data_IF_283953129612
#
_entry.id   IF_283953129612
#
_cell.length_a   1.000
_cell.length_b   1.000
_cell.length_c   1.000
_cell.angle_alpha   90.00
_cell.angle_beta   90.00
_cell.angle_gamma   90.00
#
_symmetry.space_group_name_H-M   'P 1'
#
loop_
_entity.id
_entity.type
_entity.pdbx_description
1 polymer ?
#
# COMPACT_ATOMS: atom_id res chain seq x y z
N UNK A 1 54.32 -27.69 33.63
CA UNK A 1 54.57 -27.36 31.88
C UNK A 1 53.36 -27.58 31.14
N UNK A 2 52.84 -27.08 30.09
CA UNK A 2 52.34 -26.92 28.43
C UNK A 2 51.22 -27.77 28.53
N UNK A 3 50.08 -27.01 27.92
CA UNK A 3 49.98 -26.17 26.92
C UNK A 3 48.59 -25.80 26.85
N UNK A 4 47.98 -24.37 26.72
CA UNK A 4 46.90 -23.71 26.16
C UNK A 4 46.88 -24.82 24.69
N UNK A 5 44.95 -24.50 24.50
CA UNK A 5 44.59 -24.86 23.25
C UNK A 5 43.41 -24.02 23.44
N UNK A 6 43.80 -22.75 22.63
CA UNK A 6 42.83 -21.63 22.14
C UNK A 6 42.09 -22.24 21.04
N UNK A 7 40.55 -21.97 20.84
CA UNK A 7 39.63 -20.88 20.19
C UNK A 7 40.55 -21.04 18.77
N UNK A 8 39.51 -21.77 17.68
CA UNK A 8 39.23 -21.28 16.44
C UNK A 8 37.66 -21.71 16.35
N UNK A 9 36.78 -20.32 16.43
CA UNK A 9 35.40 -20.08 16.03
C UNK A 9 35.56 -19.35 14.56
N UNK A 10 35.50 -20.23 13.39
CA UNK A 10 35.58 -19.94 12.48
C UNK A 10 34.52 -18.77 11.86
N UNK A 11 34.93 -17.93 11.75
CA UNK A 11 34.59 -16.66 11.30
C UNK A 11 33.77 -17.06 9.93
N UNK A 12 32.85 -17.66 9.47
CA UNK A 12 32.62 -17.57 8.02
C UNK A 12 31.96 -16.42 7.88
N UNK A 13 32.64 -15.78 6.75
CA UNK A 13 32.13 -14.40 6.82
C UNK A 13 30.62 -14.24 5.43
N UNK A 14 29.74 -14.13 5.79
CA UNK A 14 28.99 -14.38 4.84
C UNK A 14 28.48 -13.55 3.98
N UNK A 15 29.13 -14.19 2.60
CA UNK A 15 28.80 -13.55 1.13
C UNK A 15 27.85 -13.08 1.05
N UNK A 16 27.81 -11.91 1.25
CA UNK A 16 26.93 -10.63 1.48
C UNK A 16 26.30 -10.75 -0.28
N UNK A 17 24.69 -11.48 -0.29
CA UNK A 17 24.44 -11.28 -1.83
C UNK A 17 24.12 -10.30 -1.90
N UNK A 18 24.34 -9.39 -3.27
CA UNK A 18 23.50 -8.42 -3.70
C UNK A 18 22.11 -8.65 -3.40
N UNK A 19 21.13 -7.91 -2.80
CA UNK A 19 19.68 -8.05 -2.98
C UNK A 19 19.11 -7.58 -4.21
N UNK A 20 19.22 -8.29 -5.50
CA UNK A 20 18.55 -7.67 -6.15
C UNK A 20 17.33 -7.03 -6.46
N UNK A 21 16.97 -5.90 -6.40
CA UNK A 21 15.61 -5.21 -6.52
C UNK A 21 15.43 -4.50 -7.59
N UNK A 22 14.25 -4.66 -8.09
CA UNK A 22 13.34 -4.10 -8.85
C UNK A 22 14.40 -2.57 -8.89
N UNK A 23 14.38 -2.52 -10.14
CA UNK A 23 15.31 -1.22 -10.98
C UNK A 23 14.13 0.28 -10.43
N UNK A 24 12.61 0.26 -10.32
CA UNK A 24 11.64 1.40 -9.26
C UNK A 24 12.18 1.23 -7.91
N UNK A 25 12.73 0.19 -7.32
CA UNK A 25 12.67 0.42 -5.64
C UNK A 25 14.06 0.42 -5.39
N UNK A 26 15.13 0.30 -6.58
CA UNK A 26 16.56 0.62 -6.07
C UNK A 26 16.81 2.24 -6.33
N UNK A 27 16.09 2.48 -7.43
CA UNK A 27 15.68 4.52 -7.49
C UNK A 27 15.11 4.58 -6.65
N UNK A 28 14.29 3.94 -5.60
CA UNK A 28 13.47 4.95 -4.30
C UNK A 28 14.77 4.89 -3.18
N UNK A 29 14.95 3.87 -3.13
CA UNK A 29 16.04 3.31 -2.30
C UNK A 29 17.58 4.51 -1.97
N UNK A 30 17.82 4.91 -3.31
CA UNK A 30 19.50 5.25 -3.49
C UNK A 30 18.83 6.61 -3.12
N UNK A 31 18.11 7.26 -3.53
CA UNK A 31 16.91 8.82 -3.60
C UNK A 31 17.51 9.07 -2.38
N UNK A 32 16.53 8.33 -1.46
CA UNK A 32 16.95 8.52 0.05
C UNK A 32 16.10 7.58 0.58
N UNK A 33 17.30 6.49 1.43
CA UNK A 33 17.32 5.55 2.12
C UNK A 33 16.69 5.73 3.11
N UNK A 34 16.53 6.58 3.91
CA UNK A 34 16.01 6.72 5.56
C UNK A 34 14.31 6.64 5.26
N UNK A 35 14.08 7.51 4.07
CA UNK A 35 12.64 7.31 4.15
C UNK A 35 12.13 5.78 3.81
N UNK A 36 13.02 5.35 2.62
CA UNK A 36 12.34 4.38 2.13
C UNK A 36 12.14 3.13 3.46
N UNK A 37 13.47 2.93 4.51
CA UNK A 37 12.88 2.46 5.74
C UNK A 37 12.11 2.88 6.35
N UNK A 38 12.27 4.30 6.64
CA UNK A 38 10.75 4.32 7.60
C UNK A 38 9.77 3.81 7.24
N UNK A 39 9.42 4.13 5.81
CA UNK A 39 7.93 3.48 5.06
C UNK A 39 7.94 1.87 5.34
N UNK A 40 8.88 1.61 5.44
CA UNK A 40 8.65 -0.13 5.35
C UNK A 40 8.58 -0.48 6.66
N UNK A 41 9.22 0.19 7.60
CA UNK A 41 8.67 -0.38 8.78
C UNK A 41 7.70 0.47 9.07
N UNK A 42 6.84 1.22 9.15
CA UNK A 42 5.33 1.42 9.14
C UNK A 42 4.59 0.37 8.77
N UNK A 43 4.91 -0.27 7.68
CA UNK A 43 4.30 -1.28 6.68
C UNK A 43 4.34 -2.82 8.08
N UNK A 44 5.72 -2.88 8.52
CA UNK A 44 6.47 -4.18 9.52
C UNK A 44 5.26 -3.91 10.84
N UNK A 45 5.70 -2.69 11.02
CA UNK A 45 4.61 -2.02 12.37
C UNK A 45 3.30 -2.25 12.28
N UNK A 46 2.92 -2.03 11.31
CA UNK A 46 0.95 -1.89 11.45
C UNK A 46 0.67 -3.14 10.92
N UNK A 47 1.35 -4.17 9.98
CA UNK A 47 0.83 -5.46 9.37
C UNK A 47 1.57 -6.41 9.71
N UNK A 48 2.72 -6.65 10.42
CA UNK A 48 3.94 -7.53 10.63
C UNK A 48 3.41 -8.14 12.13
N UNK A 49 3.51 -9.53 12.12
CA UNK A 49 3.70 -10.24 13.33
C UNK A 49 5.02 -10.53 13.85
N UNK A 50 4.86 -11.52 14.66
CA UNK A 50 6.41 -12.18 15.61
C UNK A 50 7.78 -12.52 14.54
N UNK A 51 6.87 -12.87 13.60
CA UNK A 51 7.35 -13.10 12.44
C UNK A 51 8.27 -11.84 11.55
N UNK A 52 8.33 -10.94 11.68
CA UNK A 52 8.00 -9.66 11.11
C UNK A 52 6.92 -9.69 10.00
N UNK A 53 7.19 -8.85 8.95
CA UNK A 53 5.99 -8.63 7.71
C UNK A 53 6.12 -9.80 6.36
N UNK A 54 5.23 -10.64 6.62
CA UNK A 54 5.04 -11.80 6.17
C UNK A 54 4.07 -11.44 4.22
N UNK A 55 4.62 -11.93 3.06
CA UNK A 55 3.68 -12.04 1.99
C UNK A 55 2.67 -11.88 2.49
N UNK A 56 1.85 -12.52 2.93
CA UNK A 56 0.40 -12.66 3.31
C UNK A 56 0.00 -11.24 4.16
N UNK A 57 0.98 -10.86 4.93
CA UNK A 57 0.50 -9.27 6.07
C UNK A 57 0.32 -8.45 4.68
N UNK A 58 1.59 -8.44 3.59
CA UNK A 58 1.52 -7.35 2.51
C UNK A 58 0.36 -7.49 1.73
N UNK A 59 -0.21 -8.39 1.22
CA UNK A 59 -1.58 -8.77 0.83
C UNK A 59 -2.65 -8.27 1.59
N UNK A 60 -2.15 -8.44 3.15
CA UNK A 60 -3.60 -7.88 3.93
C UNK A 60 -3.62 -6.22 4.01
N UNK A 61 -2.24 -5.60 3.57
CA UNK A 61 -2.10 -4.48 4.05
C UNK A 61 -3.14 -3.88 2.55
N UNK A 62 -2.73 -4.33 1.86
CA UNK A 62 -3.23 -3.79 0.07
C UNK A 62 -4.71 -4.10 0.28
N UNK A 63 -5.14 -5.11 0.94
CA UNK A 63 -6.21 -5.20 0.88
C UNK A 63 -7.38 -4.42 1.44
N UNK A 64 -6.52 -4.11 2.74
CA UNK A 64 -7.25 -2.89 3.62
C UNK A 64 -7.11 -1.67 3.01
N UNK A 65 -5.85 -1.25 2.18
CA UNK A 65 -6.06 -0.16 1.38
C UNK A 65 -7.08 0.11 0.26
N UNK A 66 -7.20 -0.78 -0.46
CA UNK A 66 -8.49 -0.94 -1.20
C UNK A 66 -9.31 -0.95 -0.51
N UNK A 67 -9.73 -1.66 0.56
CA UNK A 67 -11.06 -1.46 1.34
C UNK A 67 -11.06 0.30 1.55
N UNK A 68 -10.36 0.68 2.34
CA UNK A 68 -10.67 2.19 2.89
C UNK A 68 -11.02 3.25 1.00
N UNK A 69 -10.69 2.93 0.64
CA UNK A 69 -10.19 3.41 -0.94
C UNK A 69 -12.28 3.41 -1.35
N UNK A 70 -12.44 2.48 -1.54
CA UNK A 70 -13.81 1.72 -1.42
C UNK A 70 -14.71 2.51 -0.97
N UNK A 71 -14.49 2.36 0.49
CA UNK A 71 -15.49 2.76 1.29
C UNK A 71 -15.30 4.49 1.53
N UNK A 72 -14.46 5.17 1.20
CA UNK A 72 -14.53 6.61 0.87
C UNK A 72 -14.98 7.05 -0.65
N UNK A 73 -15.09 6.36 -1.66
CA UNK A 73 -16.07 6.45 -2.95
C UNK A 73 -17.75 6.18 -2.37
N UNK A 74 -17.62 4.98 -1.74
CA UNK A 74 -18.85 4.95 -1.56
C UNK A 74 -19.67 6.21 -0.13
N UNK A 75 -18.78 6.31 0.47
CA UNK A 75 -19.78 7.58 0.90
C UNK A 75 -19.50 8.75 0.56
N UNK A 76 -18.68 9.49 0.13
CA UNK A 76 -18.66 10.60 -1.16
C UNK A 76 -20.21 10.37 -2.36
N UNK A 77 -20.84 9.63 -2.51
CA UNK A 77 -21.69 9.26 -3.17
C UNK A 77 -22.88 9.09 -2.35
N UNK A 78 -23.25 8.05 -1.44
CA UNK A 78 -23.84 7.96 -0.59
C UNK A 78 -24.51 8.76 0.44
N UNK A 79 -23.83 9.48 0.78
CA UNK A 79 -24.18 10.95 1.34
C UNK A 79 -25.36 11.66 0.65
N UNK A 80 -26.20 11.46 -0.29
CA UNK A 80 -26.86 11.84 -1.28
C UNK A 80 -28.00 11.12 -1.50
N UNK A 81 -27.61 9.23 -0.96
CA UNK A 81 -28.86 8.35 -1.23
C UNK A 81 -29.51 8.85 0.51
N UNK A 82 -30.54 9.44 0.22
CA UNK A 82 -31.55 10.05 1.36
C UNK A 82 -32.94 8.82 2.21
N UNK A 83 -32.98 7.50 0.79
CA UNK A 83 -33.96 6.70 0.92
C UNK A 83 -33.02 5.28 1.74
N UNK A 84 -32.06 5.48 1.39
CA UNK A 84 -31.08 4.45 1.96
C UNK A 84 -31.17 3.30 0.75
N UNK A 85 -31.76 3.49 -0.37
CA UNK A 85 -31.74 2.25 -1.39
C UNK A 85 -29.96 1.87 -1.83
N UNK A 86 -29.44 2.18 -1.71
CA UNK A 86 -27.54 2.17 -2.13
C UNK A 86 -27.81 2.95 -3.62
N UNK A 87 -28.65 3.29 -4.40
CA UNK A 87 -28.74 3.98 -5.45
C UNK A 87 -28.24 5.57 -5.40
N UNK A 88 -28.60 6.79 -6.47
CA UNK A 88 -29.11 7.61 -5.94
C UNK A 88 -30.02 7.85 -7.09
N UNK A 89 -31.32 9.01 -7.17
CA UNK A 89 -32.01 9.03 -8.01
C UNK A 89 -31.62 10.52 -8.60
N UNK A 90 -32.19 11.20 -9.37
CA UNK A 90 -32.12 12.34 -9.83
C UNK A 90 -32.55 13.39 -8.57
N UNK A 91 -33.97 12.94 -8.06
CA UNK A 91 -34.09 13.95 -7.41
C UNK A 91 -33.29 13.93 -5.94
N UNK A 92 -33.00 12.88 -5.69
CA UNK A 92 -31.68 12.97 -4.46
C UNK A 92 -30.86 13.33 -4.83
N UNK A 93 -30.19 13.63 -6.06
CA UNK A 93 -28.86 14.31 -6.55
C UNK A 93 -29.44 15.93 -6.69
N UNK A 94 -30.11 16.07 -7.04
CA UNK A 94 -30.69 17.64 -7.17
C UNK A 94 -31.02 17.78 -5.88
N UNK A 95 -31.38 17.31 -4.71
CA UNK A 95 -31.85 17.52 -3.31
C UNK A 95 -30.01 17.98 -2.86
N UNK A 96 -29.68 17.03 -3.24
CA UNK A 96 -27.81 17.07 -2.15
C UNK A 96 -27.30 18.51 -2.39
N UNK A 97 -27.92 18.80 -4.13
CA UNK A 97 -26.65 19.68 -4.82
C UNK A 97 -27.19 21.21 -3.86
N UNK A 98 -28.62 21.05 -3.67
CA UNK A 98 -29.07 22.77 -3.14
C UNK A 98 -28.84 22.74 -2.16
N UNK A 99 -28.11 22.14 -0.99
CA UNK A 99 -27.64 22.72 0.22
C UNK A 99 -26.05 22.72 -0.14
N UNK A 100 -25.67 22.34 -1.18
CA UNK A 100 -24.24 22.73 -1.18
C UNK A 100 -23.65 23.94 -1.85
N UNK A 101 -22.10 24.00 -1.44
CA UNK A 101 -21.50 25.68 -1.89
C UNK A 101 -21.40 25.25 -3.17
N UNK A 102 -20.97 26.72 -4.47
CA UNK A 102 -20.72 26.24 -5.61
C UNK A 102 -19.44 25.55 -5.99
N UNK A 103 -18.75 25.60 -5.10
CA UNK A 103 -17.49 24.42 -5.02
C UNK A 103 -17.78 23.10 -5.08
N UNK A 104 -18.44 22.28 -3.85
CA UNK A 104 -18.98 21.36 -3.83
C UNK A 104 -19.97 20.56 -4.44
N UNK A 105 -20.85 21.74 -5.20
CA UNK A 105 -21.83 20.83 -6.01
C UNK A 105 -20.90 20.64 -7.75
N UNK A 106 -19.95 21.39 -7.64
CA UNK A 106 -19.02 21.20 -9.25
C UNK A 106 -17.69 19.92 -8.81
N UNK A 107 -17.49 19.51 -7.30
CA UNK A 107 -16.72 18.04 -7.20
C UNK A 107 -18.19 17.45 -7.32
N UNK A 108 -19.30 17.18 -6.43
CA UNK A 108 -20.02 16.41 -6.53
C UNK A 108 -20.66 15.76 -7.68
N UNK A 109 -21.06 16.73 -8.78
CA UNK A 109 -21.20 16.66 -10.24
C UNK A 109 -20.69 15.64 -11.08
N UNK A 110 -18.90 16.30 -10.89
CA UNK A 110 -18.12 15.35 -11.18
C UNK A 110 -17.99 14.15 -10.96
N UNK A 111 -18.27 13.53 -9.75
CA UNK A 111 -18.21 12.47 -8.91
C UNK A 111 -19.20 11.39 -9.27
N UNK A 112 -20.72 12.17 -9.54
CA UNK A 112 -21.80 11.38 -9.78
C UNK A 112 -21.68 10.88 -11.22
N UNK A 113 -21.20 12.30 -12.38
CA UNK A 113 -20.64 11.97 -14.13
C UNK A 113 -19.86 10.67 -14.20
N UNK A 114 -19.26 10.61 -13.37
CA UNK A 114 -18.11 9.63 -13.35
C UNK A 114 -18.38 8.39 -12.85
N UNK A 115 -19.08 7.89 -12.34
CA UNK A 115 -19.82 7.28 -12.08
C UNK A 115 -21.11 6.75 -12.91
N UNK A 116 -22.30 7.58 -13.43
CA UNK A 116 -23.16 7.25 -14.28
C UNK A 116 -22.68 6.49 -15.67
N UNK A 117 -22.45 5.35 -15.94
CA UNK A 117 -22.23 4.82 -16.92
C UNK A 117 -23.79 4.91 -17.70
N UNK A 118 -24.63 4.88 -17.26
CA UNK A 118 -26.14 4.95 -18.73
C UNK A 118 -25.90 6.10 -18.88
N UNK A 119 -25.15 7.14 -18.05
CA UNK A 119 -25.60 8.67 -18.75
C UNK A 119 -27.20 9.31 -18.27
N UNK A 120 -28.00 8.77 -17.59
CA UNK A 120 -29.38 9.38 -17.35
C UNK A 120 -29.44 10.15 -16.27
N UNK A 121 -28.31 10.24 -15.31
CA UNK A 121 -28.45 11.50 -14.25
C UNK A 121 -28.86 11.16 -13.22
N UNK A 122 -28.95 9.52 -13.10
CA UNK A 122 -29.12 8.99 -11.76
C UNK A 122 -27.94 8.08 -11.58
N UNK A 123 -27.71 6.98 -10.31
CA UNK A 123 -26.91 6.02 -10.39
C UNK A 123 -27.93 4.94 -9.84
N UNK A 124 -27.61 3.40 -10.60
CA UNK A 124 -28.24 2.71 -10.02
C UNK A 124 -27.35 2.06 -8.71
N UNK A 125 -27.30 0.90 -8.10
CA UNK A 125 -26.51 0.32 -7.16
C UNK A 125 -25.37 -0.05 -7.57
N UNK A 126 -25.36 -0.77 -9.06
CA UNK A 126 -24.53 -0.95 -9.42
C UNK A 126 -23.44 -0.61 -9.88
N UNK A 127 -23.86 0.74 -10.67
CA UNK A 127 -22.94 1.60 -10.79
C UNK A 127 -22.44 2.65 -9.91
N UNK A 128 -22.78 2.69 -8.62
CA UNK A 128 -21.99 3.07 -7.24
C UNK A 128 -21.41 2.12 -6.86
N UNK A 129 -21.87 0.72 -7.15
CA UNK A 129 -20.51 -0.36 -6.81
C UNK A 129 -19.57 -0.47 -7.32
N UNK A 130 -19.91 -0.01 -8.89
CA UNK A 130 -18.67 0.05 -9.57
C UNK A 130 -17.36 1.14 -10.07
N UNK A 131 -18.24 2.06 -9.31
CA UNK A 131 -17.72 3.84 -9.06
C UNK A 131 -16.71 3.08 -7.86
N UNK A 132 -16.98 2.55 -6.53
CA UNK A 132 -15.99 2.16 -5.61
C UNK A 132 -15.41 0.77 -5.96
N UNK A 133 -15.57 -0.02 -6.42
CA UNK A 133 -14.45 -0.81 -7.14
C UNK A 133 -13.65 -0.33 -7.97
N UNK A 134 -13.70 0.84 -8.82
CA UNK A 134 -12.77 1.49 -9.72
C UNK A 134 -12.05 2.15 -8.98
N UNK A 135 -12.56 2.66 -7.54
CA UNK A 135 -11.52 3.77 -6.36
C UNK A 135 -10.80 2.34 -5.70
N UNK A 136 -11.15 1.33 -5.54
CA UNK A 136 -10.36 0.43 -4.51
C UNK A 136 -9.15 -0.06 -6.05
N UNK A 137 -9.81 -0.46 -6.88
CA UNK A 137 -8.39 -0.80 -8.42
C UNK A 137 -7.65 0.33 -7.98
N UNK A 138 -7.71 1.79 -8.36
CA UNK A 138 -6.65 2.79 -8.32
C UNK A 138 -5.64 2.84 -7.24
N UNK A 139 -6.50 2.73 -5.89
CA UNK A 139 -5.51 2.72 -4.43
C UNK A 139 -4.50 2.57 -4.36
N UNK A 140 -4.18 1.08 -5.17
CA UNK A 140 -2.80 1.02 -5.01
C UNK A 140 -2.39 0.39 -6.51
N UNK A 141 -1.27 1.15 -6.89
CA UNK A 141 -0.40 0.82 -8.37
C UNK A 141 0.43 -0.72 -8.32
N UNK A 142 0.34 -1.25 -9.58
CA UNK A 142 1.12 -2.32 -9.81
C UNK A 142 2.52 -1.86 -9.42
N UNK A 143 3.09 -1.25 -9.24
CA UNK A 143 4.07 -0.70 -9.26
C UNK A 143 4.51 -0.42 -7.20
N UNK A 144 3.35 -0.11 -7.08
CA UNK A 144 3.36 0.03 -5.67
C UNK A 144 3.12 -1.32 -4.49
N UNK A 145 2.47 -2.21 -5.43
CA UNK A 145 2.32 -3.61 -4.99
C UNK A 145 4.05 -4.40 -5.01
N UNK A 146 4.13 -4.38 -6.42
CA UNK A 146 6.10 -4.59 -6.40
C UNK A 146 6.69 -4.16 -5.72
N UNK A 147 6.74 -2.91 -5.06
CA UNK A 147 7.52 -2.24 -4.60
C UNK A 147 7.51 -2.73 -2.85
N UNK A 148 6.53 -3.08 -2.65
CA UNK A 148 5.68 -3.69 -1.37
C UNK A 148 6.46 -5.18 -1.04
N UNK A 149 6.73 -6.10 -2.14
CA UNK A 149 6.69 -7.48 -2.37
C UNK A 149 8.15 -7.35 -2.08
N UNK A 150 8.63 -6.65 -2.50
CA UNK A 150 10.36 -6.51 -3.00
C UNK A 150 10.73 -6.19 -1.39
N UNK A 151 10.28 -5.78 -0.18
CA UNK A 151 10.67 -6.07 0.95
C UNK A 151 11.47 -7.33 1.32
N UNK A 152 10.63 -8.55 0.63
CA UNK A 152 10.91 -9.57 1.41
C UNK A 152 11.81 -10.25 1.14
N UNK A 153 12.42 -9.51 -0.13
CA UNK A 153 13.95 -9.64 -0.31
C UNK A 153 14.69 -9.34 0.66
N UNK A 154 14.79 -8.62 1.38
CA UNK A 154 15.60 -8.52 2.72
C UNK A 154 15.30 -9.19 4.22
N UNK A 155 14.56 -10.44 3.57
CA UNK A 155 14.56 -11.86 4.58
C UNK A 155 16.13 -12.12 4.88
N UNK A 156 16.78 -11.91 5.71
CA UNK A 156 18.15 -12.43 5.76
C UNK A 156 18.58 -14.02 6.19
N UNK A 157 17.54 -14.40 6.90
CA UNK A 157 17.69 -15.26 7.40
C UNK A 157 16.74 -16.66 6.48
N UNK A 158 15.80 -16.19 6.10
CA UNK A 158 15.08 -16.94 4.89
C UNK A 158 13.48 -17.92 6.01
N UNK A 159 13.68 -17.01 6.67
CA UNK A 159 12.49 -17.56 7.27
C UNK A 159 10.62 -17.27 7.25
N UNK A 160 10.89 -16.49 5.80
CA UNK A 160 9.90 -16.02 5.01
C UNK A 160 9.35 -14.65 5.61
N UNK A 161 9.62 -14.05 6.14
CA UNK A 161 9.12 -12.59 7.02
C UNK A 161 9.92 -11.83 6.93
N UNK A 162 9.99 -10.59 7.23
CA UNK A 162 11.19 -9.59 7.47
C UNK A 162 11.09 -8.80 8.55
N UNK A 163 11.83 -8.84 9.19
CA UNK A 163 11.82 -7.90 10.65
C UNK A 163 12.96 -6.41 10.28
N UNK A 164 12.40 -5.96 11.87
CA UNK A 164 12.93 -4.49 11.46
C UNK A 164 14.53 -4.46 11.40
N UNK A 165 14.94 -5.42 12.00
CA UNK A 165 16.24 -5.70 12.00
C UNK A 165 16.68 -6.03 10.74
N UNK A 166 16.56 -7.23 9.93
CA UNK A 166 16.59 -7.43 8.82
C UNK A 166 16.70 -6.16 7.57
N UNK A 167 15.94 -5.90 7.75
CA UNK A 167 15.30 -4.80 6.53
C UNK A 167 16.20 -3.37 6.86
N UNK A 168 16.85 -3.03 8.06
CA UNK A 168 17.78 -1.95 8.34
C UNK A 168 19.40 -2.62 7.98
N UNK A 169 19.17 -3.51 8.07
CA UNK A 169 20.92 -4.12 7.79
C UNK A 169 20.43 -4.65 6.45
N UNK A 170 19.83 -4.98 6.16
CA UNK A 170 19.76 -5.09 4.38
C UNK A 170 19.64 -3.83 3.41
N UNK A 171 19.19 -2.75 3.80
CA UNK A 171 19.04 -1.71 3.42
C UNK A 171 20.63 -0.98 3.54
N UNK A 172 21.02 -0.82 4.85
CA UNK A 172 22.40 -0.59 4.81
C UNK A 172 23.78 -1.30 3.73
N UNK A 173 23.45 -2.19 3.72
CA UNK A 173 24.19 -3.11 2.90
C UNK A 173 23.92 -2.80 1.46
N UNK A 174 22.86 -2.55 1.08
CA UNK A 174 22.48 -1.87 -0.38
C UNK A 174 23.23 -0.71 -0.89
N UNK A 175 23.16 0.07 0.15
CA UNK A 175 23.50 1.75 0.06
C UNK A 175 25.03 1.93 0.15
N UNK A 176 25.33 0.60 0.84
CA UNK A 176 26.95 0.53 0.59
C UNK A 176 27.71 0.12 -0.20
N UNK A 177 27.12 -0.74 -1.17
CA UNK A 177 26.95 -1.48 -2.41
C UNK A 177 27.21 -0.27 -3.74
N UNK A 178 26.39 0.75 -3.45
CA UNK A 178 25.99 1.62 -4.31
C UNK A 178 26.94 2.91 -5.15
N UNK A 179 27.81 3.07 -3.46
CA UNK A 179 28.30 4.14 -3.04
C UNK A 179 30.40 3.65 -3.24
N UNK A 180 30.37 2.28 -3.58
CA UNK A 180 32.08 2.35 -4.23
C UNK A 180 32.03 1.59 -5.75
#
# INVERSE_FOLDING_TARGET
MRFLLSLLIWFCPTLAHAVDLPAAVQKRLDRNPDAFVADALRLVAGFGGPSGLTGADIDRAIAVDRAAARAGALRDLLVADFDGDGGLSAVEVSGYLSILSARGRGDFLTTVSDADQGQDGALDPAEVGAAAARAAEAAVSVQEVAAMQALLLFDGDGDGGVTAAELRRGVAQAASAAGG
#
